data_IF_035471840367
#
_entry.id   IF_035471840367
#
_cell.length_a   1.000
_cell.length_b   1.000
_cell.length_c   1.000
_cell.angle_alpha   90.00
_cell.angle_beta   90.00
_cell.angle_gamma   90.00
#
_symmetry.space_group_name_H-M   'P 1'
#
loop_
_entity.id
_entity.type
_entity.pdbx_description
1 polymer ?
#
# COMPACT_ATOMS: atom_id res chain seq x y z
N UNK A 1 15.28 8.60 -2.46
CA UNK A 1 13.68 8.03 -2.64
C UNK A 1 13.91 8.13 -4.07
N UNK A 2 13.63 7.17 -5.19
CA UNK A 2 12.56 6.73 -5.89
C UNK A 2 11.31 6.74 -6.05
N UNK A 3 10.38 7.49 -6.96
CA UNK A 3 9.58 7.40 -7.22
C UNK A 3 8.92 6.67 -8.39
N UNK A 4 7.55 6.36 -8.89
CA UNK A 4 7.00 6.08 -10.27
C UNK A 4 6.17 7.24 -10.62
N UNK A 5 6.53 8.23 -11.85
CA UNK A 5 5.09 9.17 -12.34
C UNK A 5 4.69 8.61 -13.14
N UNK A 6 2.90 8.91 -12.88
CA UNK A 6 2.22 8.43 -13.68
C UNK A 6 2.23 9.63 -15.16
N UNK A 7 2.14 9.21 -16.38
CA UNK A 7 2.34 9.74 -17.50
C UNK A 7 0.79 10.04 -18.54
N UNK A 8 1.06 10.49 -19.29
CA UNK A 8 -0.21 11.14 -19.99
C UNK A 8 -1.20 9.86 -20.09
N UNK A 9 -0.24 9.03 -21.22
CA UNK A 9 -0.66 7.45 -21.44
C UNK A 9 -1.11 6.67 -20.54
N UNK A 10 -1.05 6.55 -19.34
CA UNK A 10 -1.38 5.69 -18.33
C UNK A 10 -0.25 5.18 -18.24
N UNK A 11 1.10 5.17 -18.65
CA UNK A 11 2.21 4.79 -18.37
C UNK A 11 2.79 5.18 -16.99
N UNK A 12 4.10 4.98 -17.17
CA UNK A 12 4.72 4.92 -15.60
C UNK A 12 6.58 5.26 -15.67
N UNK A 13 7.25 5.93 -15.14
CA UNK A 13 8.72 5.79 -15.18
C UNK A 13 9.09 6.53 -13.83
N UNK A 14 10.74 5.23 -13.76
CA UNK A 14 11.05 5.82 -12.38
C UNK A 14 11.95 7.60 -12.74
N UNK A 15 11.30 8.15 -11.25
CA UNK A 15 11.91 9.58 -10.99
C UNK A 15 12.77 9.28 -9.71
N UNK A 16 13.69 9.84 -9.68
CA UNK A 16 14.87 9.76 -8.08
C UNK A 16 14.70 11.03 -7.55
N UNK A 17 14.48 11.01 -6.69
CA UNK A 17 14.04 12.57 -5.40
C UNK A 17 15.47 12.20 -4.76
N UNK A 18 16.36 13.26 -4.60
CA UNK A 18 17.48 13.46 -3.30
C UNK A 18 16.65 14.64 -2.21
N UNK A 19 17.44 14.30 -1.14
CA UNK A 19 17.14 14.88 0.13
C UNK A 19 15.38 14.98 0.54
N UNK A 20 14.93 16.22 0.51
CA UNK A 20 13.80 16.70 1.64
C UNK A 20 12.60 16.71 0.69
N UNK A 21 12.62 17.54 -0.84
CA UNK A 21 11.51 18.11 -1.95
C UNK A 21 11.04 16.33 -2.25
N UNK A 22 10.60 15.86 -1.39
CA UNK A 22 9.70 14.78 -2.25
C UNK A 22 8.46 15.38 -2.37
N UNK A 23 7.55 15.64 -3.89
CA UNK A 23 6.44 15.59 -4.16
C UNK A 23 5.66 14.77 -3.38
N UNK A 24 4.02 14.92 -3.11
CA UNK A 24 3.17 14.16 -2.75
C UNK A 24 2.85 13.22 -3.74
N UNK A 25 2.97 11.77 -2.81
CA UNK A 25 2.78 10.72 -3.89
C UNK A 25 1.46 9.38 -3.14
N UNK A 26 1.44 8.81 -3.84
CA UNK A 26 0.36 7.19 -2.89
C UNK A 26 1.73 6.19 -2.95
N UNK A 27 1.11 5.76 -1.53
CA UNK A 27 1.84 4.38 -1.92
C UNK A 27 1.40 3.15 -1.57
N UNK A 28 1.87 1.98 -2.41
CA UNK A 28 1.16 0.88 -2.41
C UNK A 28 1.86 -0.08 -1.27
N UNK A 29 0.93 -0.63 -0.59
CA UNK A 29 1.26 -2.11 0.68
C UNK A 29 0.51 -3.09 0.17
N UNK A 30 1.31 -3.98 -0.19
CA UNK A 30 0.53 -5.54 -1.06
C UNK A 30 1.37 -6.57 -0.66
N UNK A 31 0.85 -7.19 -0.98
CA UNK A 31 1.43 -8.83 -0.91
C UNK A 31 2.34 -9.33 -1.72
N UNK A 32 3.67 -9.91 -1.89
CA UNK A 32 4.78 -9.97 -2.78
C UNK A 32 3.86 -11.71 -3.37
N UNK A 33 3.89 -11.89 -4.50
CA UNK A 33 3.48 -12.74 -5.23
C UNK A 33 4.42 -13.18 -6.19
N UNK A 34 3.87 -14.36 -7.64
CA UNK A 34 4.56 -14.57 -8.39
C UNK A 34 4.65 -13.47 -8.99
N UNK A 35 6.09 -13.68 -10.22
CA UNK A 35 6.61 -12.72 -11.12
C UNK A 35 6.33 -11.12 -10.84
N UNK A 36 7.30 -10.97 -9.88
CA UNK A 36 7.36 -9.43 -9.63
C UNK A 36 7.81 -8.81 -10.58
N UNK A 37 7.72 -7.55 -10.29
CA UNK A 37 8.58 -6.67 -11.58
C UNK A 37 9.50 -5.45 -10.51
N UNK A 38 10.09 -5.95 -10.96
CA UNK A 38 11.80 -5.66 -10.05
C UNK A 38 12.17 -4.41 -10.98
N UNK A 39 13.00 -3.07 -9.93
CA UNK A 39 13.33 -1.75 -10.56
C UNK A 39 14.28 -2.07 -11.49
N UNK A 40 15.04 -3.13 -11.80
CA UNK A 40 15.35 -3.41 -13.16
C UNK A 40 14.38 -3.25 -14.19
N UNK A 41 12.94 -4.38 -14.20
CA UNK A 41 12.43 -3.97 -15.17
C UNK A 41 12.24 -2.98 -15.20
N UNK A 42 11.69 -1.86 -14.42
CA UNK A 42 10.67 -1.06 -15.00
C UNK A 42 12.29 -0.06 -15.79
N UNK A 43 13.11 -0.21 -14.87
CA UNK A 43 14.51 1.01 -15.75
C UNK A 43 14.70 0.45 -17.32
N UNK A 44 14.49 -1.09 -17.35
CA UNK A 44 14.57 -1.11 -19.18
C UNK A 44 12.94 -0.83 -19.94
N UNK A 45 11.96 -0.56 -19.48
CA UNK A 45 10.72 -0.64 -20.05
C UNK A 45 10.19 -1.74 -19.60
N UNK A 46 10.80 -3.08 -19.47
CA UNK A 46 10.11 -4.56 -19.75
C UNK A 46 9.13 -4.48 -17.94
N UNK A 47 8.66 -6.16 -18.23
CA UNK A 47 7.96 -6.31 -16.95
C UNK A 47 6.31 -6.49 -16.75
N UNK A 48 5.91 -5.61 -18.14
CA UNK A 48 4.35 -5.53 -18.22
C UNK A 48 3.72 -6.73 -18.54
N UNK A 49 4.26 -7.87 -19.15
CA UNK A 49 3.55 -8.98 -19.03
C UNK A 49 3.67 -9.90 -17.74
N UNK A 50 4.36 -9.54 -16.60
CA UNK A 50 4.50 -10.18 -15.51
C UNK A 50 3.49 -9.79 -14.78
N UNK A 51 3.04 -10.61 -14.00
CA UNK A 51 1.87 -10.97 -12.84
C UNK A 51 1.53 -9.97 -12.14
N UNK A 52 2.95 -9.20 -11.25
CA UNK A 52 3.05 -8.38 -10.14
C UNK A 52 2.87 -7.12 -11.22
N UNK A 53 2.77 -6.87 -12.08
CA UNK A 53 2.49 -5.92 -13.19
C UNK A 53 0.83 -5.12 -12.46
N UNK A 54 0.26 -5.72 -12.57
CA UNK A 54 -1.45 -5.76 -12.25
C UNK A 54 -1.64 -4.91 -11.64
N UNK A 55 -0.77 -4.73 -10.16
CA UNK A 55 -0.76 -3.92 -8.69
C UNK A 55 -0.04 -2.61 -8.50
N UNK A 56 0.99 -2.94 -9.93
CA UNK A 56 1.82 -1.50 -10.21
C UNK A 56 0.83 -0.56 -10.94
N UNK A 57 0.24 -1.03 -11.94
CA UNK A 57 -0.94 -0.33 -12.89
C UNK A 57 -2.07 0.37 -11.97
N UNK A 58 -2.62 -0.90 -11.52
CA UNK A 58 -3.60 -0.35 -10.48
C UNK A 58 -3.40 1.01 -9.52
N UNK A 59 -2.25 0.70 -8.86
CA UNK A 59 -1.63 1.97 -8.17
C UNK A 59 -1.76 3.36 -8.85
N UNK A 60 -0.68 3.15 -10.08
CA UNK A 60 -0.82 4.60 -10.63
C UNK A 60 -2.27 4.73 -11.34
N UNK A 61 -3.06 3.76 -11.77
CA UNK A 61 -4.89 4.62 -11.93
C UNK A 61 -5.34 5.23 -10.67
N UNK A 62 -5.40 4.65 -9.34
CA UNK A 62 -6.08 5.15 -8.42
C UNK A 62 -5.17 6.14 -7.79
N UNK A 63 -3.77 6.17 -7.88
CA UNK A 63 -3.12 7.47 -7.78
C UNK A 63 -3.37 8.94 -8.80
N UNK A 64 -3.73 8.63 -9.60
CA UNK A 64 -4.33 9.65 -10.86
C UNK A 64 -5.60 10.08 -10.43
N UNK A 65 -6.89 9.04 -10.03
CA UNK A 65 -7.74 9.44 -9.75
C UNK A 65 -7.84 10.17 -8.66
N UNK A 66 -6.90 10.34 -7.37
CA UNK A 66 -6.57 10.96 -6.41
C UNK A 66 -5.96 12.37 -6.94
N UNK A 67 -5.45 12.16 -7.93
CA UNK A 67 -4.59 13.79 -8.01
C UNK A 67 -3.66 13.61 -7.62
N UNK A 68 -2.68 12.29 -7.47
CA UNK A 68 -1.38 12.25 -7.14
C UNK A 68 -0.60 11.74 -8.69
N UNK A 69 -0.25 12.64 -8.92
CA UNK A 69 1.02 12.66 -10.38
C UNK A 69 2.24 11.15 -10.10
N UNK A 70 2.28 11.12 -8.66
CA UNK A 70 3.01 10.37 -7.84
C UNK A 70 3.36 9.08 -7.19
N UNK A 71 3.39 7.82 -7.81
CA UNK A 71 3.62 6.66 -6.31
C UNK A 71 4.61 5.94 -6.00
N UNK A 72 4.35 5.13 -5.33
CA UNK A 72 5.70 4.36 -5.17
C UNK A 72 5.46 3.03 -4.35
N UNK A 73 5.94 1.76 -5.27
CA UNK A 73 5.98 0.56 -4.63
C UNK A 73 7.54 0.06 -4.62
N UNK A 74 7.49 -0.67 -3.20
CA UNK A 74 8.76 -1.78 -2.55
C UNK A 74 9.51 -2.42 -3.90
N UNK A 75 8.52 -2.99 -4.67
CA UNK A 75 8.86 -4.17 -5.50
C UNK A 75 9.57 -3.28 -6.22
N UNK A 76 10.01 -2.40 -7.45
CA UNK A 76 10.20 -1.62 -7.97
C UNK A 76 10.75 -0.63 -8.23
N UNK A 77 10.75 0.17 -7.03
CA UNK A 77 10.96 1.26 -6.36
C UNK A 77 12.53 1.75 -5.28
N UNK A 78 12.83 0.06 -4.77
CA UNK A 78 14.00 0.05 -4.11
C UNK A 78 14.98 -0.94 -5.20
N UNK A 79 15.88 -0.77 -5.23
CA UNK A 79 17.10 -1.75 -6.03
C UNK A 79 17.34 -2.79 -4.95
N UNK A 80 17.17 -3.77 -4.79
CA UNK A 80 17.35 -4.82 -4.54
C UNK A 80 18.63 -5.47 -4.94
N UNK A 81 19.39 -5.14 -6.10
CA UNK A 81 20.24 -5.56 -6.14
C UNK A 81 21.65 -4.51 -5.39
N UNK A 82 21.90 -3.32 -5.06
CA UNK A 82 22.10 -2.63 -3.89
C UNK A 82 22.24 -3.14 -2.58
N UNK A 83 22.78 -3.83 -1.78
CA UNK A 83 22.68 -3.82 -0.30
C UNK A 83 22.81 -2.25 0.60
N UNK A 84 23.27 -1.48 0.01
CA UNK A 84 23.72 -0.27 1.01
C UNK A 84 21.99 -0.13 0.66
N UNK A 85 21.64 0.34 -0.64
CA UNK A 85 19.91 1.00 -1.22
C UNK A 85 19.00 0.42 0.28
N UNK A 86 19.32 -1.23 0.14
CA UNK A 86 17.98 -1.94 0.48
C UNK A 86 18.24 -1.77 1.96
N UNK A 87 19.61 -1.58 2.47
CA UNK A 87 19.48 -1.45 3.85
C UNK A 87 18.86 -0.02 4.13
N UNK A 88 18.91 1.27 3.77
CA UNK A 88 18.71 2.40 3.49
C UNK A 88 17.40 2.62 3.17
N UNK A 89 16.61 1.76 2.75
CA UNK A 89 15.03 1.62 2.18
C UNK A 89 14.26 1.03 3.25
N UNK A 90 15.24 -0.20 4.09
CA UNK A 90 14.20 -0.70 5.23
C UNK A 90 14.44 0.09 6.40
N UNK A 91 15.40 0.72 6.86
CA UNK A 91 15.73 2.04 7.69
C UNK A 91 14.82 2.88 7.80
N UNK A 92 14.29 3.71 6.34
CA UNK A 92 13.17 4.93 6.10
C UNK A 92 11.78 3.77 5.88
N UNK A 93 11.29 2.92 5.43
CA UNK A 93 10.05 2.25 5.00
C UNK A 93 9.17 3.19 6.10
N UNK A 94 9.10 2.99 7.38
CA UNK A 94 8.00 3.96 8.64
C UNK A 94 8.11 5.05 7.75
N UNK A 95 9.29 5.64 7.22
CA UNK A 95 8.95 7.15 7.26
C UNK A 95 8.33 7.09 6.01
N UNK A 96 8.72 6.36 4.81
CA UNK A 96 8.18 6.45 3.46
C UNK A 96 6.61 6.20 3.46
N UNK A 97 5.73 5.51 4.46
CA UNK A 97 4.48 5.17 4.58
C UNK A 97 3.89 6.22 4.85
N UNK A 98 4.49 6.99 6.35
CA UNK A 98 4.49 8.36 6.69
C UNK A 98 4.30 9.52 5.52
N UNK A 99 4.72 9.68 5.43
CA UNK A 99 4.90 10.71 4.35
C UNK A 99 4.03 10.47 3.25
N UNK A 100 3.46 9.52 2.80
CA UNK A 100 2.47 9.49 1.52
C UNK A 100 1.26 9.80 2.03
N UNK A 101 0.81 10.36 1.01
CA UNK A 101 -0.25 11.05 1.09
C UNK A 101 -1.71 10.28 0.82
N UNK A 102 -1.27 9.04 0.31
CA UNK A 102 -2.62 8.14 0.61
C UNK A 102 -1.73 7.25 0.62
N UNK A 103 -2.07 5.59 1.32
CA UNK A 103 -1.59 4.40 1.34
C UNK A 103 -3.28 3.17 1.04
N UNK A 104 -2.45 2.76 -0.16
CA UNK A 104 -3.61 1.93 -0.67
C UNK A 104 -3.04 0.24 -0.57
N UNK A 105 -3.67 -0.52 0.26
CA UNK A 105 -3.71 -1.65 0.77
C UNK A 105 -4.62 -2.28 -0.51
N UNK A 106 -3.74 -3.24 -1.47
CA UNK A 106 -4.33 -4.07 -2.50
C UNK A 106 -4.32 -5.54 -1.73
N UNK A 107 -5.73 -6.13 -1.77
CA UNK A 107 -5.75 -7.35 -1.10
C UNK A 107 -5.96 -8.43 -2.21
N UNK A 108 -4.83 -8.86 -2.42
CA UNK A 108 -4.84 -10.08 -3.76
C UNK A 108 -5.51 -11.17 -3.46
N UNK A 109 -5.82 -11.39 -2.39
CA UNK A 109 -6.83 -12.86 -2.46
C UNK A 109 -7.92 -12.42 -2.28
N UNK A 110 -8.84 -11.36 -2.09
CA UNK A 110 -10.21 -10.65 -2.03
C UNK A 110 -10.84 -10.72 -3.12
N UNK A 111 -12.09 -11.47 -3.74
CA UNK A 111 -12.32 -11.05 -4.97
C UNK A 111 -13.98 -10.42 -4.52
N UNK A 112 -14.51 -8.96 -4.99
CA UNK A 112 -16.01 -9.00 -4.96
C UNK A 112 -16.84 -8.81 -6.34
N UNK A 113 -17.71 -9.60 -6.52
CA UNK A 113 -19.07 -9.34 -7.21
C UNK A 113 -18.70 -7.74 -7.67
N UNK A 114 -19.00 -7.41 -8.51
CA UNK A 114 -18.99 -5.74 -9.00
C UNK A 114 -20.45 -5.31 -9.36
N UNK A 115 -21.38 -6.14 -8.89
CA UNK A 115 -22.98 -6.04 -9.27
C UNK A 115 -23.81 -4.64 -8.45
N UNK A 116 -23.04 -4.54 -7.55
CA UNK A 116 -23.31 -3.73 -6.84
C UNK A 116 -22.51 -2.18 -6.31
N UNK A 117 -22.04 -1.87 -6.88
CA UNK A 117 -20.91 -0.65 -7.07
C UNK A 117 -21.69 1.10 -6.62
N UNK A 118 -22.42 0.71 -5.20
CA UNK A 118 -23.11 1.16 -4.22
C UNK A 118 -22.05 1.59 -3.18
N UNK A 119 -21.66 2.71 -2.62
CA UNK A 119 -20.54 3.15 -1.45
C UNK A 119 -21.21 2.14 -0.54
N UNK A 120 -21.36 1.11 0.33
CA UNK A 120 -22.07 0.76 1.71
C UNK A 120 -20.79 -0.55 1.74
N UNK A 121 -20.83 0.02 2.97
CA UNK A 121 -20.22 -1.06 4.15
C UNK A 121 -20.03 -2.71 3.41
N UNK A 122 -18.86 -3.21 3.03
CA UNK A 122 -18.57 -4.69 3.14
C UNK A 122 -19.49 -5.56 3.78
N UNK A 123 -20.29 -6.61 3.08
CA UNK A 123 -21.12 -7.40 3.37
C UNK A 123 -20.60 -8.44 4.44
N UNK A 124 -21.36 -9.25 5.09
CA UNK A 124 -20.95 -9.97 6.07
C UNK A 124 -19.77 -11.59 4.85
N UNK A 125 -19.85 -11.49 3.76
CA UNK A 125 -18.78 -12.41 3.15
C UNK A 125 -17.25 -11.29 2.79
N UNK A 126 -17.70 -10.49 2.14
CA UNK A 126 -16.49 -9.61 1.65
C UNK A 126 -15.60 -9.42 2.98
N UNK A 127 -16.65 -9.21 4.67
CA UNK A 127 -15.94 -9.30 5.52
C UNK A 127 -14.82 -10.47 6.25
N UNK A 128 -15.80 -11.26 5.37
CA UNK A 128 -14.82 -12.77 6.28
C UNK A 128 -13.55 -12.74 5.60
N UNK A 129 -13.60 -12.48 3.67
CA UNK A 129 -12.49 -12.29 2.71
C UNK A 129 -11.44 -11.79 3.68
N UNK A 130 -11.71 -10.27 3.89
CA UNK A 130 -10.67 -9.14 3.96
C UNK A 130 -10.11 -10.03 5.41
N UNK A 131 -10.86 -10.33 6.74
CA UNK A 131 -10.34 -10.88 7.48
C UNK A 131 -9.37 -12.34 7.32
N UNK A 132 -9.42 -12.99 6.21
CA UNK A 132 -8.25 -14.11 6.16
C UNK A 132 -7.41 -13.33 5.27
N UNK A 133 -7.88 -12.25 4.76
CA UNK A 133 -6.40 -12.04 3.74
C UNK A 133 -5.22 -12.56 4.93
N UNK A 134 -4.10 -12.95 3.73
CA UNK A 134 -2.34 -12.76 3.82
C UNK A 134 -1.70 -12.02 4.01
N UNK A 135 -2.77 -10.65 3.39
CA UNK A 135 -2.09 -9.07 3.93
C UNK A 135 -2.02 -9.05 5.50
N UNK A 136 -2.66 -9.59 6.06
CA UNK A 136 -2.63 -9.28 7.84
C UNK A 136 -1.42 -9.85 8.61
N UNK A 137 -0.76 -11.16 7.71
CA UNK A 137 -0.18 -12.07 8.09
C UNK A 137 1.15 -11.86 8.29
N UNK A 138 1.56 -10.59 7.44
CA UNK A 138 3.10 -10.23 7.27
C UNK A 138 3.12 -9.09 8.33
N UNK A 139 4.75 -9.35 8.89
CA UNK A 139 5.24 -8.63 9.99
C UNK A 139 5.62 -7.23 9.44
N UNK A 140 4.96 -6.87 8.19
CA UNK A 140 4.91 -5.39 7.86
C UNK A 140 4.05 -4.64 7.65
N UNK A 141 2.63 -5.47 8.21
CA UNK A 141 1.27 -5.32 8.17
C UNK A 141 1.01 -3.91 9.45
N UNK A 142 1.38 -3.76 10.41
CA UNK A 142 1.81 -3.06 11.33
C UNK A 142 2.06 -1.83 11.02
N UNK A 143 3.13 -1.45 10.53
CA UNK A 143 3.69 -0.25 9.87
C UNK A 143 3.41 0.24 9.01
N UNK A 144 3.03 -0.64 7.75
CA UNK A 144 2.03 -0.53 6.92
C UNK A 144 0.63 0.66 7.16
N UNK A 145 -0.02 -0.13 8.56
CA UNK A 145 -0.97 0.97 8.92
C UNK A 145 -1.03 1.88 9.37
N UNK A 146 -0.29 1.65 10.48
CA UNK A 146 -0.18 2.53 11.41
C UNK A 146 0.99 3.76 11.27
N UNK A 147 1.65 3.86 10.05
CA UNK A 147 2.72 5.16 9.98
C UNK A 147 1.64 6.17 8.80
N UNK A 148 0.75 5.52 7.69
CA UNK A 148 0.24 6.67 7.32
C UNK A 148 -1.17 6.96 8.08
N UNK A 149 -0.98 8.54 7.34
CA UNK A 149 -2.21 8.92 8.16
C UNK A 149 -3.54 8.62 7.40
N UNK A 150 -3.39 8.38 6.05
CA UNK A 150 -4.66 7.58 5.09
C UNK A 150 -4.49 6.09 4.79
N UNK A 151 -5.17 5.26 5.30
CA UNK A 151 -5.39 4.20 4.37
C UNK A 151 -6.88 3.76 4.22
N UNK A 152 -6.74 3.00 2.17
CA UNK A 152 -8.01 2.65 2.20
C UNK A 152 -7.56 1.33 1.41
N UNK A 153 -8.45 0.58 1.38
CA UNK A 153 -8.18 -1.21 1.49
C UNK A 153 -8.99 -1.47 -0.19
N UNK A 154 -7.94 -2.45 -1.15
CA UNK A 154 -8.83 -2.72 -2.22
C UNK A 154 -8.94 -3.89 -2.40
N UNK A 155 -9.89 -4.54 -3.54
CA UNK A 155 -9.70 -5.79 -3.51
C UNK A 155 -8.98 -6.40 -4.94
N UNK A 156 -8.45 -7.44 -5.05
CA UNK A 156 -8.01 -8.06 -6.17
C UNK A 156 -8.13 -6.79 -7.71
N UNK A 157 -9.61 -6.75 -7.52
CA UNK A 157 -10.08 -6.34 -8.80
C UNK A 157 -10.23 -4.62 -8.48
N UNK A 158 -9.60 -4.06 -8.04
CA UNK A 158 -9.57 -3.14 -7.48
C UNK A 158 -10.67 -1.90 -7.20
N UNK A 159 -11.20 -2.55 -6.61
CA UNK A 159 -12.68 -2.12 -5.60
C UNK A 159 -12.38 -1.61 -4.57
N UNK A 160 -13.05 -0.60 -4.09
CA UNK A 160 -12.53 0.16 -2.68
C UNK A 160 -13.48 -0.43 -1.87
N UNK A 161 -12.87 -1.20 -0.24
CA UNK A 161 -13.96 -2.28 0.58
C UNK A 161 -14.03 -1.19 1.62
N UNK A 162 -13.26 -0.12 2.01
CA UNK A 162 -13.13 0.63 2.74
C UNK A 162 -11.85 1.13 3.06
N UNK A 163 -11.70 2.41 4.41
CA UNK A 163 -10.53 3.00 4.74
C UNK A 163 -10.17 2.35 6.47
N UNK A 164 -9.10 3.22 6.83
CA UNK A 164 -8.68 2.76 8.04
C UNK A 164 -9.48 2.81 9.14
N UNK A 165 -10.64 3.92 8.76
CA UNK A 165 -11.98 4.23 10.11
C UNK A 165 -13.19 3.27 9.17
N UNK A 166 -13.20 3.17 8.34
CA UNK A 166 -14.51 2.19 8.34
C UNK A 166 -14.55 0.97 8.40
N UNK A 167 -13.44 0.40 8.41
CA UNK A 167 -13.01 -0.75 8.85
C UNK A 167 -11.78 -1.02 10.31
N UNK A 168 -11.76 -0.06 10.78
CA UNK A 168 -11.17 -0.23 12.24
C UNK A 168 -11.46 -1.27 12.88
N UNK A 169 -13.15 -1.54 13.08
CA UNK A 169 -13.13 -3.00 14.24
C UNK A 169 -13.14 -4.46 13.19
N UNK A 170 -12.66 -4.11 11.95
CA UNK A 170 -12.78 -5.70 11.50
C UNK A 170 -10.86 -5.65 11.53
N UNK A 171 -10.09 -4.67 11.20
CA UNK A 171 -8.21 -4.75 11.73
C UNK A 171 -8.19 -4.48 13.02
N UNK A 172 -9.14 -4.20 13.62
CA UNK A 172 -8.64 -4.62 15.66
C UNK A 172 -8.94 -5.91 15.66
N UNK A 173 -10.40 -6.66 15.22
CA UNK A 173 -10.13 -8.10 15.50
C UNK A 173 -8.91 -9.01 15.13
N UNK A 174 -8.56 -8.80 13.89
CA UNK A 174 -7.89 -9.36 13.24
C UNK A 174 -5.91 -9.14 13.54
N UNK A 175 -6.17 -7.76 13.65
CA UNK A 175 -4.81 -7.21 14.31
C UNK A 175 -4.52 -7.21 15.85
N UNK A 176 -5.24 -7.16 16.50
CA UNK A 176 -5.80 -7.05 18.01
C UNK A 176 -5.00 -5.69 18.07
N UNK A 177 -4.68 -4.18 17.10
CA UNK A 177 -4.16 -3.20 17.03
C UNK A 177 -5.68 -2.22 17.86
N UNK A 178 -5.01 -1.50 18.51
CA UNK A 178 -6.38 -0.74 19.57
C UNK A 178 -6.65 0.33 18.51
N UNK A 179 -8.12 0.74 18.53
CA UNK A 179 -8.78 1.57 17.21
C UNK A 179 -8.53 3.02 17.43
N UNK A 180 -7.92 3.47 18.85
CA UNK A 180 -7.15 4.42 19.31
C UNK A 180 -6.10 4.70 18.45
N UNK A 181 -5.31 3.94 18.50
CA UNK A 181 -4.16 3.90 17.10
C UNK A 181 -4.36 3.71 16.33
N UNK A 182 -5.15 3.24 15.37
CA UNK A 182 -5.42 3.20 14.14
C UNK A 182 -6.28 4.84 13.71
N UNK A 183 -6.99 5.60 14.63
CA UNK A 183 -6.84 6.97 14.67
C UNK A 183 -6.09 7.74 14.70
N UNK A 184 -4.79 7.69 15.23
CA UNK A 184 -3.33 8.25 15.22
C UNK A 184 -3.12 8.57 16.49
N UNK A 185 -3.91 8.06 17.58
CA UNK A 185 -3.07 8.38 18.83
C UNK A 185 -1.77 8.24 18.92
N UNK A 186 -0.76 8.73 19.68
CA UNK A 186 0.55 8.60 19.51
C UNK A 186 0.93 7.22 20.46
N UNK A 187 1.80 6.49 19.71
CA UNK A 187 2.37 5.40 20.34
C UNK A 187 2.70 5.13 21.72
N UNK A 188 3.78 6.50 22.10
CA UNK A 188 3.94 6.99 23.40
C UNK A 188 2.94 7.24 24.64
N UNK A 189 1.75 7.07 24.26
CA UNK A 189 0.44 6.98 25.47
C UNK A 189 -0.08 5.73 25.67
N UNK A 190 0.27 4.82 24.80
CA UNK A 190 -0.15 2.95 24.95
C UNK A 190 0.72 2.96 25.97
N UNK A 191 -0.01 2.03 27.05
CA UNK A 191 0.43 1.34 28.21
C UNK A 191 1.70 -0.01 27.65
N UNK A 192 2.42 -0.67 28.24
CA UNK A 192 3.16 -1.63 28.06
C UNK A 192 2.51 -3.04 27.00
N UNK A 193 1.46 -3.12 28.25
CA UNK A 193 0.62 -4.11 27.48
C UNK A 193 0.04 -3.93 26.12
N UNK A 194 -0.32 -2.80 25.78
CA UNK A 194 -0.59 -2.64 24.61
C UNK A 194 0.11 -2.28 23.28
N UNK A 195 1.34 -2.43 23.75
CA UNK A 195 2.70 -2.22 22.75
C UNK A 195 3.09 -3.70 22.03
N UNK A 196 2.81 -4.64 22.98
CA UNK A 196 4.07 -5.75 22.81
C UNK A 196 2.45 -6.91 21.74
#
# INVERSE_FOLDING_TARGET
MRLLRVQDDSSFSLVEYAGKNIPPYAILSHTWGDEEVTFQDVARSLGKDKHGYRKIKFCGEQAFRDGLQFFWVDACCIDKSSSAELSEALNSMFRYYQRAAKCYVHLSDVSVDTVDQIAQPPDLHTTALIKQSRWFTRGWALQEMLAPVSVHFFSDDGVLLGDKRSLENVVQEVTCIPTAALRGRPLSEFGVTERI
#
